data_IF_731547689274
#
_entry.id   IF_731547689274
#
_cell.length_a   1.000
_cell.length_b   1.000
_cell.length_c   1.000
_cell.angle_alpha   90.00
_cell.angle_beta   90.00
_cell.angle_gamma   90.00
#
_symmetry.space_group_name_H-M   'P 1'
#
loop_
_entity.id
_entity.type
_entity.pdbx_description
1 polymer ?
#
# COMPACT_ATOMS: atom_id res chain seq x y z
N UNK A 1 32.33 -80.93 11.25
CA UNK A 1 31.53 -81.61 10.19
C UNK A 1 30.64 -79.67 9.77
N UNK A 2 31.74 -79.12 8.90
CA UNK A 2 31.19 -78.75 7.37
C UNK A 2 29.63 -78.23 7.67
N UNK A 3 29.67 -76.70 7.38
CA UNK A 3 30.23 -75.38 6.62
C UNK A 3 30.26 -74.19 6.67
N UNK A 4 30.66 -73.08 7.67
CA UNK A 4 30.98 -72.22 7.06
C UNK A 4 30.18 -71.28 5.60
N UNK A 5 29.50 -70.15 5.92
CA UNK A 5 30.20 -68.93 5.29
C UNK A 5 28.47 -67.80 5.63
N UNK A 6 29.56 -66.68 6.17
CA UNK A 6 29.14 -65.61 5.77
C UNK A 6 27.65 -65.03 5.55
N UNK A 7 26.72 -63.92 6.81
CA UNK A 7 27.06 -62.32 7.01
C UNK A 7 26.50 -61.58 6.20
N UNK A 8 25.41 -60.79 6.35
CA UNK A 8 24.49 -59.77 6.84
C UNK A 8 23.18 -60.59 6.71
N UNK A 9 22.57 -60.30 8.17
CA UNK A 9 22.03 -58.61 8.49
C UNK A 9 22.09 -57.83 7.26
N UNK A 10 21.18 -58.39 6.12
CA UNK A 10 20.38 -57.45 5.68
C UNK A 10 19.32 -57.86 5.27
N UNK A 11 18.07 -57.03 5.32
CA UNK A 11 16.73 -56.93 4.49
C UNK A 11 15.56 -57.71 4.74
N UNK A 12 14.62 -57.59 5.37
CA UNK A 12 13.27 -56.84 5.09
C UNK A 12 12.33 -58.09 4.68
N UNK A 13 10.64 -57.67 4.96
CA UNK A 13 9.98 -58.36 4.59
C UNK A 13 8.87 -59.24 6.18
N UNK A 14 8.19 -58.56 6.57
CA UNK A 14 6.88 -57.54 6.06
C UNK A 14 6.24 -57.60 7.30
N UNK A 15 6.12 -56.36 8.05
CA UNK A 15 5.07 -55.54 8.36
C UNK A 15 3.85 -54.73 7.61
N UNK A 16 3.20 -55.39 6.92
CA UNK A 16 1.88 -54.63 5.88
C UNK A 16 1.28 -54.55 7.57
N UNK A 17 1.23 -53.53 7.92
CA UNK A 17 0.26 -52.63 8.90
C UNK A 17 -0.42 -52.07 7.98
N UNK A 18 -1.94 -52.34 7.49
CA UNK A 18 -2.69 -51.23 6.75
C UNK A 18 -2.88 -49.85 7.41
N UNK A 19 -2.02 -48.67 6.74
CA UNK A 19 -2.72 -47.78 7.18
C UNK A 19 -3.42 -47.47 6.38
N UNK A 20 -4.86 -47.40 6.62
CA UNK A 20 -5.97 -46.72 5.76
C UNK A 20 -5.48 -44.95 5.81
N UNK A 21 -4.38 -44.36 5.10
CA UNK A 21 -4.61 -42.99 4.46
C UNK A 21 -5.10 -43.32 3.42
N UNK A 22 -6.27 -42.95 4.34
CA UNK A 22 -7.38 -42.03 3.52
C UNK A 22 -6.50 -40.91 2.95
N UNK A 23 -5.44 -40.55 2.31
CA UNK A 23 -5.21 -39.19 1.68
C UNK A 23 -6.66 -38.98 1.09
N UNK A 24 -7.30 -38.38 1.21
CA UNK A 24 -8.43 -37.20 1.10
C UNK A 24 -7.48 -36.37 0.46
N UNK A 25 -7.17 -36.35 -1.12
CA UNK A 25 -6.63 -35.57 -1.86
C UNK A 25 -7.85 -34.77 -2.24
N UNK A 26 -7.78 -33.66 -0.98
CA UNK A 26 -8.38 -32.53 -1.18
C UNK A 26 -7.43 -31.63 -2.33
N UNK A 27 -8.43 -32.16 -3.40
CA UNK A 27 -8.03 -31.08 -4.72
C UNK A 27 -8.22 -30.07 -4.24
N UNK A 28 -6.81 -29.15 -4.01
CA UNK A 28 -6.88 -27.36 -3.69
C UNK A 28 -7.49 -27.28 -4.64
N UNK A 29 -9.22 -27.11 -4.63
CA UNK A 29 -10.07 -26.06 -5.28
C UNK A 29 -9.69 -25.24 -5.85
N UNK A 30 -9.53 -24.96 -7.17
CA UNK A 30 -8.86 -24.33 -7.84
C UNK A 30 -10.41 -23.25 -8.26
N UNK A 31 -10.08 -22.17 -7.01
CA UNK A 31 -11.24 -21.28 -7.52
C UNK A 31 -11.22 -20.03 -8.16
N UNK A 32 -11.96 -20.26 -9.49
CA UNK A 32 -12.13 -19.76 -10.71
C UNK A 32 -12.35 -17.77 -9.81
N UNK A 33 -11.01 -17.30 -10.62
CA UNK A 33 -11.64 -15.93 -10.12
C UNK A 33 -12.70 -15.21 -10.40
N UNK A 34 -13.77 -14.48 -9.52
CA UNK A 34 -15.44 -14.46 -9.37
C UNK A 34 -15.33 -13.05 -9.58
N UNK A 35 -15.71 -12.44 -10.80
CA UNK A 35 -15.76 -10.65 -11.09
C UNK A 35 -17.34 -10.27 -10.49
N UNK A 36 -17.33 -9.34 -10.04
CA UNK A 36 -18.46 -8.46 -9.77
C UNK A 36 -18.86 -7.57 -10.67
N UNK A 37 -19.96 -7.21 -11.28
CA UNK A 37 -20.53 -6.22 -11.94
C UNK A 37 -21.05 -4.99 -10.85
N UNK A 38 -20.43 -4.03 -10.50
CA UNK A 38 -20.90 -2.86 -9.46
C UNK A 38 -21.67 -1.88 -10.15
N UNK A 39 -23.10 -2.12 -9.12
CA UNK A 39 -23.90 -1.16 -9.19
C UNK A 39 -23.81 0.29 -9.16
N UNK A 40 -23.99 1.01 -10.37
CA UNK A 40 -23.25 2.90 -10.20
C UNK A 40 -23.40 3.76 -9.13
N UNK A 41 -22.17 3.94 -8.59
CA UNK A 41 -22.19 4.58 -7.21
C UNK A 41 -22.05 5.94 -7.71
N UNK A 42 -22.93 6.71 -7.08
CA UNK A 42 -23.39 7.93 -7.09
C UNK A 42 -22.40 8.83 -5.86
N UNK A 43 -21.59 9.36 -5.99
CA UNK A 43 -21.33 10.60 -4.96
C UNK A 43 -22.00 11.42 -5.02
N UNK A 44 -22.30 12.51 -3.86
CA UNK A 44 -22.80 13.41 -3.25
C UNK A 44 -21.79 14.24 -3.97
N UNK A 45 -22.01 15.94 -4.72
CA UNK A 45 -20.94 16.59 -5.00
C UNK A 45 -20.88 17.85 -4.12
N UNK A 46 -19.38 18.13 -4.20
CA UNK A 46 -18.89 19.35 -3.08
C UNK A 46 -20.06 20.40 -3.31
N UNK A 47 -19.89 21.02 -2.61
CA UNK A 47 -20.30 22.46 -2.20
C UNK A 47 -19.21 23.27 -3.14
N UNK A 48 -19.92 24.47 -3.66
CA UNK A 48 -18.54 25.07 -4.57
C UNK A 48 -17.50 25.94 -3.85
N UNK A 49 -17.88 26.31 -2.40
CA UNK A 49 -17.37 26.36 -0.63
C UNK A 49 -15.97 25.29 -0.56
N UNK A 50 -16.36 24.01 -0.35
CA UNK A 50 -16.06 23.05 0.02
C UNK A 50 -14.98 22.42 -1.09
N UNK A 51 -15.24 23.16 -2.19
CA UNK A 51 -14.23 22.33 -3.69
C UNK A 51 -12.57 23.06 -3.55
N UNK A 52 -12.80 24.18 -3.31
CA UNK A 52 -11.13 25.27 -3.26
C UNK A 52 -10.45 24.66 -2.41
N UNK A 53 -11.20 24.50 -0.56
CA UNK A 53 -10.36 23.53 0.24
C UNK A 53 -9.98 22.03 -0.30
N UNK A 54 -11.11 21.00 -0.64
CA UNK A 54 -10.39 19.72 -1.14
C UNK A 54 -9.55 20.12 -2.27
N UNK A 55 -9.47 20.88 -2.96
CA UNK A 55 -8.69 20.75 -4.30
C UNK A 55 -7.07 20.30 -4.07
N UNK A 56 -7.25 21.70 -2.52
CA UNK A 56 -5.27 21.23 -2.00
C UNK A 56 -5.21 20.36 -1.11
N UNK A 57 -6.01 19.65 -0.90
CA UNK A 57 -6.12 18.73 0.03
C UNK A 57 -5.24 17.42 -0.53
N UNK A 58 -4.42 16.95 -0.85
CA UNK A 58 -3.87 16.39 -1.80
C UNK A 58 -4.36 14.59 -1.18
N UNK A 59 -4.21 14.30 0.32
CA UNK A 59 -3.97 13.04 0.62
C UNK A 59 -6.12 12.95 0.49
N UNK A 60 -6.58 13.77 0.34
CA UNK A 60 -8.11 13.52 -0.37
C UNK A 60 -7.89 13.20 -1.56
N UNK A 61 -7.57 13.85 -2.49
CA UNK A 61 -7.60 13.78 -3.64
C UNK A 61 -7.12 12.59 -4.52
N UNK A 62 -6.03 12.18 -3.32
CA UNK A 62 -5.25 10.83 -3.46
C UNK A 62 -6.57 9.78 -3.19
N UNK A 63 -7.50 9.72 -1.96
CA UNK A 63 -8.58 8.86 -1.51
C UNK A 63 -9.43 9.05 -2.71
N UNK A 64 -9.81 10.48 -3.34
CA UNK A 64 -10.70 10.06 -4.16
C UNK A 64 -10.30 9.62 -5.69
N UNK A 65 -9.57 10.02 -6.11
CA UNK A 65 -8.56 9.15 -7.12
C UNK A 65 -8.83 7.73 -6.91
N UNK A 66 -8.14 6.85 -6.26
CA UNK A 66 -8.18 5.77 -5.91
C UNK A 66 -9.97 5.07 -5.98
N UNK A 67 -10.74 5.64 -4.94
CA UNK A 67 -12.80 5.60 -5.48
C UNK A 67 -12.75 5.58 -6.96
N UNK A 68 -12.62 6.33 -7.42
CA UNK A 68 -13.05 6.83 -8.89
C UNK A 68 -12.34 6.00 -9.97
N UNK A 69 -11.21 5.25 -9.50
CA UNK A 69 -10.32 4.24 -10.32
C UNK A 69 -10.96 3.00 -10.31
N UNK A 70 -11.76 2.88 -8.96
CA UNK A 70 -12.72 1.47 -8.77
C UNK A 70 -12.93 0.97 -10.27
N UNK A 71 -14.06 2.27 -10.48
CA UNK A 71 -15.29 1.38 -11.53
C UNK A 71 -15.47 3.05 -12.28
N UNK A 72 -14.57 3.84 -13.25
CA UNK A 72 -14.73 4.77 -13.39
C UNK A 72 -16.23 5.36 -14.11
N UNK A 73 -16.67 4.05 -15.15
CA UNK A 73 -17.68 4.77 -15.65
C UNK A 73 -18.88 3.92 -14.93
N UNK A 74 -18.29 4.10 -13.98
CA UNK A 74 -20.25 3.73 -12.93
C UNK A 74 -20.12 5.19 -11.61
N UNK A 75 -19.16 5.63 -11.77
CA UNK A 75 -19.17 6.66 -10.59
C UNK A 75 -19.37 8.13 -11.48
N UNK A 76 -19.99 9.09 -11.19
CA UNK A 76 -20.70 10.61 -11.87
C UNK A 76 -20.16 11.17 -10.63
N UNK A 77 -19.61 12.52 -11.32
CA UNK A 77 -20.02 13.76 -10.55
C UNK A 77 -18.14 13.60 -10.28
N UNK A 78 -17.21 13.36 -10.69
CA UNK A 78 -15.84 13.07 -10.28
C UNK A 78 -15.04 13.65 -10.54
N UNK A 79 -15.03 15.11 -12.09
CA UNK A 79 -14.06 15.73 -12.27
C UNK A 79 -13.58 16.93 -11.35
N UNK A 80 -14.24 17.59 -10.22
CA UNK A 80 -13.25 18.30 -9.21
C UNK A 80 -13.13 17.81 -8.65
N UNK A 81 -13.57 16.15 -7.71
CA UNK A 81 -12.87 15.58 -6.73
C UNK A 81 -11.33 14.55 -7.11
N UNK A 82 -11.26 14.49 -8.30
CA UNK A 82 -9.65 14.33 -8.58
C UNK A 82 -8.35 14.67 -8.87
N UNK A 83 -7.58 14.26 -8.83
CA UNK A 83 -6.33 14.90 -8.88
C UNK A 83 -6.06 15.88 -9.81
N UNK A 84 -5.88 17.55 -9.99
CA UNK A 84 -6.10 18.41 -11.03
C UNK A 84 -4.59 18.02 -11.97
N UNK A 85 -3.49 17.26 -11.42
CA UNK A 85 -2.57 16.74 -12.02
C UNK A 85 -2.31 15.26 -12.11
N UNK A 86 -2.65 14.70 -13.44
CA UNK A 86 -2.57 13.17 -13.31
C UNK A 86 -1.11 12.17 -13.42
N UNK A 87 -0.33 13.43 -13.47
CA UNK A 87 1.28 12.59 -12.98
C UNK A 87 0.92 12.73 -11.66
N UNK A 88 0.64 12.84 -10.55
CA UNK A 88 0.68 12.93 -9.47
C UNK A 88 0.69 11.66 -9.27
N UNK A 89 1.73 11.27 -7.96
CA UNK A 89 1.98 9.65 -7.47
C UNK A 89 1.16 9.29 -6.69
N UNK A 90 0.36 8.13 -7.14
CA UNK A 90 -0.30 7.30 -6.05
C UNK A 90 0.71 6.31 -5.41
N UNK A 91 0.20 6.13 -3.91
CA UNK A 91 1.11 4.64 -3.37
C UNK A 91 0.93 3.57 -4.50
N UNK A 92 1.25 2.62 -4.81
CA UNK A 92 0.50 1.00 -5.53
C UNK A 92 0.69 -0.05 -4.46
N UNK A 93 2.30 -0.05 -3.90
CA UNK A 93 2.34 -0.83 -2.78
C UNK A 93 3.40 -0.15 -1.63
N UNK A 94 3.14 -0.59 -0.58
CA UNK A 94 4.26 -0.43 0.66
C UNK A 94 4.94 -1.39 0.61
N UNK A 95 6.06 -1.09 1.20
CA UNK A 95 7.20 -2.84 1.40
C UNK A 95 7.25 -2.62 2.21
N UNK A 96 6.76 -3.79 3.20
CA UNK A 96 7.32 -3.76 4.73
C UNK A 96 8.32 -4.49 4.50
N UNK A 97 9.26 -4.07 5.39
CA UNK A 97 10.30 -4.69 5.92
C UNK A 97 10.40 -6.07 6.31
N UNK A 98 9.29 -6.01 7.52
CA UNK A 98 9.09 -7.28 8.05
C UNK A 98 7.47 -7.48 7.77
N UNK A 99 7.42 -8.67 7.00
CA UNK A 99 5.91 -9.10 6.84
C UNK A 99 6.01 -10.80 6.54
N UNK A 100 5.43 -11.37 6.38
CA UNK A 100 5.59 -13.14 5.91
C UNK A 100 5.97 -13.30 3.97
N UNK A 101 5.66 -11.89 3.37
CA UNK A 101 6.30 -12.14 2.14
C UNK A 101 7.68 -11.49 1.49
N UNK A 102 8.34 -11.02 2.77
CA UNK A 102 9.03 -9.96 2.38
C UNK A 102 10.42 -11.33 2.83
N UNK A 103 10.90 -11.40 2.40
CA UNK A 103 12.38 -12.24 1.96
C UNK A 103 13.55 -11.82 2.69
N UNK A 104 14.21 -12.54 3.41
CA UNK A 104 15.53 -11.76 4.09
C UNK A 104 16.66 -13.03 3.81
N UNK A 105 17.83 -12.32 3.27
CA UNK A 105 18.89 -12.97 3.09
C UNK A 105 20.57 -12.47 3.52
N UNK A 106 20.58 -13.19 4.57
CA UNK A 106 22.04 -13.04 5.02
C UNK A 106 21.43 -11.35 5.80
N UNK A 107 20.33 -11.48 6.51
CA UNK A 107 20.45 -9.84 6.70
C UNK A 107 19.39 -10.35 8.39
N UNK A 108 19.43 -9.45 9.25
CA UNK A 108 18.30 -9.16 10.14
C UNK A 108 17.84 -7.50 10.29
N UNK A 109 16.76 -7.78 10.44
CA UNK A 109 15.58 -6.98 9.97
C UNK A 109 14.99 -6.25 10.93
N UNK A 110 14.92 -5.76 11.88
CA UNK A 110 13.94 -5.46 13.32
C UNK A 110 13.68 -3.80 13.23
N UNK A 111 12.68 -3.82 14.29
CA UNK A 111 12.42 -2.44 14.70
C UNK A 111 13.37 -1.30 15.17
N UNK A 112 13.48 -0.31 15.03
CA UNK A 112 14.44 0.61 15.82
C UNK A 112 13.46 1.31 16.41
N UNK A 113 13.63 1.69 17.43
CA UNK A 113 13.12 2.82 18.25
C UNK A 113 13.19 4.26 18.29
N UNK A 114 14.18 4.44 17.01
CA UNK A 114 15.00 5.86 17.13
C UNK A 114 13.90 6.83 16.44
N UNK A 115 13.98 7.73 16.50
CA UNK A 115 12.51 8.81 16.12
C UNK A 115 12.34 8.61 14.48
N UNK A 116 11.79 8.82 13.85
CA UNK A 116 11.64 9.26 12.04
C UNK A 116 11.99 10.63 11.75
N UNK A 117 12.40 11.35 10.84
CA UNK A 117 12.37 12.54 10.42
C UNK A 117 11.18 12.99 10.40
N UNK A 118 11.13 14.38 11.24
CA UNK A 118 9.81 15.17 10.94
C UNK A 118 8.87 14.87 11.74
N UNK A 119 9.48 14.11 13.04
CA UNK A 119 8.22 13.50 13.69
C UNK A 119 7.36 12.55 13.61
N UNK A 120 7.69 12.00 11.84
CA UNK A 120 6.64 11.16 11.25
C UNK A 120 6.68 9.76 11.89
N UNK A 121 5.27 9.64 11.57
CA UNK A 121 4.53 8.17 12.49
C UNK A 121 5.27 6.97 12.11
N UNK A 122 5.79 6.87 11.10
CA UNK A 122 6.86 5.58 10.56
C UNK A 122 7.22 5.08 11.33
N UNK A 123 7.37 3.34 10.91
CA UNK A 123 8.55 2.65 12.37
C UNK A 123 9.75 2.32 11.17
N UNK A 124 10.43 2.95 11.95
CA UNK A 124 12.23 2.85 11.49
C UNK A 124 12.30 1.69 11.68
N UNK A 125 13.01 1.14 10.57
CA UNK A 125 13.37 -0.64 10.97
C UNK A 125 15.18 -0.34 10.72
N UNK A 126 15.81 -1.24 11.34
CA UNK A 126 17.57 -1.31 11.33
C UNK A 126 17.68 -2.69 10.36
N UNK A 127 18.19 -2.35 9.18
CA UNK A 127 19.08 -3.65 8.07
C UNK A 127 20.16 -3.52 8.31
N UNK A 128 20.48 -5.11 8.81
CA UNK A 128 21.77 -5.62 9.76
C UNK A 128 22.41 -6.61 8.48
N UNK A 129 24.08 -6.50 7.98
CA UNK A 129 24.25 -7.81 7.82
C UNK A 129 24.89 -8.98 8.70
N UNK A 130 24.55 -10.02 8.14
CA UNK A 130 24.75 -11.50 9.36
C UNK A 130 25.97 -11.91 9.03
N UNK A 131 26.42 -12.05 7.53
CA UNK A 131 28.02 -12.80 7.43
C UNK A 131 28.72 -12.11 6.50
N UNK A 132 30.06 -12.35 6.67
CA UNK A 132 30.86 -11.46 5.72
C UNK A 132 30.84 -11.78 4.40
N UNK A 133 31.56 -11.00 3.28
CA UNK A 133 31.81 -11.62 2.01
C UNK A 133 30.43 -12.15 0.88
N UNK A 134 29.02 -11.95 1.65
CA UNK A 134 28.14 -12.28 1.19
C UNK A 134 27.24 -11.13 0.67
N UNK A 135 26.22 -11.25 -0.18
CA UNK A 135 25.43 -10.04 -0.10
C UNK A 135 24.77 -10.10 0.75
N UNK A 136 24.05 -9.08 1.54
CA UNK A 136 23.01 -8.89 2.57
C UNK A 136 22.01 -8.27 2.13
N UNK A 137 20.36 -8.33 1.88
CA UNK A 137 19.50 -8.35 1.31
C UNK A 137 18.32 -8.98 2.03
N UNK A 138 17.39 -7.37 1.50
CA UNK A 138 15.87 -7.33 1.96
C UNK A 138 15.08 -7.30 0.36
N UNK A 139 13.89 -8.48 0.56
CA UNK A 139 13.87 -8.50 -0.81
C UNK A 139 12.11 -8.52 -0.65
N UNK A 140 11.32 -8.18 -1.79
CA UNK A 140 9.99 -7.84 -2.14
C UNK A 140 9.79 -7.93 -3.58
N UNK A 141 8.62 -9.14 -4.02
CA UNK A 141 8.35 -9.69 -5.01
C UNK A 141 6.92 -9.01 -5.27
N UNK A 142 6.75 -8.20 -6.39
CA UNK A 142 6.02 -7.34 -7.18
C UNK A 142 5.34 -7.68 -8.64
N UNK A 143 4.18 -8.08 -8.94
CA UNK A 143 3.96 -7.96 -10.08
C UNK A 143 3.73 -6.03 -10.94
N UNK A 144 4.58 -6.33 -11.66
CA UNK A 144 4.10 -4.64 -12.11
C UNK A 144 3.94 -4.88 -13.57
N UNK A 145 3.07 -3.61 -14.08
CA UNK A 145 2.47 -3.58 -15.62
C UNK A 145 3.09 -3.12 -16.14
N UNK A 146 3.74 -3.73 -17.67
CA UNK A 146 3.99 -2.96 -18.53
C UNK A 146 3.88 -1.50 -18.89
N UNK A 147 5.12 -0.84 -19.33
CA UNK A 147 5.30 0.18 -19.57
C UNK A 147 4.53 1.75 -18.30
N UNK A 148 4.29 1.02 -17.50
CA UNK A 148 3.82 2.08 -16.43
C UNK A 148 5.14 2.66 -15.54
N UNK A 149 5.52 4.17 -15.21
CA UNK A 149 6.99 4.76 -14.18
C UNK A 149 6.29 4.56 -13.04
N UNK A 150 6.56 3.07 -12.62
CA UNK A 150 6.72 3.02 -11.16
C UNK A 150 8.06 4.13 -10.25
N UNK A 151 7.72 4.75 -9.31
CA UNK A 151 8.69 5.45 -8.32
C UNK A 151 9.24 4.66 -7.03
N UNK A 152 9.53 4.07 -6.94
CA UNK A 152 10.27 3.45 -6.50
C UNK A 152 11.23 4.69 -4.83
N UNK A 153 10.12 4.29 -3.69
CA UNK A 153 11.77 5.60 -2.65
C UNK A 153 11.70 4.64 -1.48
N UNK A 154 11.95 5.08 -0.69
CA UNK A 154 12.78 4.94 0.88
C UNK A 154 13.10 5.57 0.87
N UNK A 155 13.31 6.63 2.41
CA UNK A 155 13.90 6.96 3.10
C UNK A 155 15.04 6.17 4.15
N UNK A 156 16.84 6.66 4.32
CA UNK A 156 17.24 5.79 4.46
C UNK A 156 18.34 7.15 5.72
N UNK A 157 19.07 6.05 6.27
CA UNK A 157 20.30 7.29 7.26
C UNK A 157 21.25 5.94 7.22
N UNK A 158 22.40 6.60 7.51
CA UNK A 158 23.22 6.08 7.83
C UNK A 158 23.64 5.74 9.05
N UNK A 159 24.22 4.46 9.41
CA UNK A 159 24.90 4.26 11.23
C UNK A 159 26.23 3.89 11.00
N UNK A 160 26.32 2.27 10.02
CA UNK A 160 27.88 2.61 10.02
C UNK A 160 28.40 1.78 8.90
N UNK A 161 27.37 1.76 7.69
CA UNK A 161 27.25 1.27 6.35
C UNK A 161 27.47 2.62 5.11
N UNK A 162 28.42 2.56 4.25
CA UNK A 162 27.46 4.19 3.63
C UNK A 162 26.81 4.06 2.28
N UNK A 163 26.47 2.87 1.91
CA UNK A 163 25.87 2.61 0.56
C UNK A 163 24.38 1.49 0.75
N UNK A 164 23.27 1.63 -0.13
CA UNK A 164 22.81 0.55 0.05
C UNK A 164 22.22 0.45 -1.76
N UNK A 165 22.53 -1.03 -2.12
CA UNK A 165 22.39 -1.29 -3.44
C UNK A 165 20.55 -1.26 -3.80
N UNK A 166 20.02 -0.98 -4.91
CA UNK A 166 18.99 -1.16 -5.48
C UNK A 166 18.82 -2.28 -6.45
N UNK A 167 18.03 -3.25 -6.52
CA UNK A 167 17.79 -3.78 -7.86
C UNK A 167 16.61 -4.49 -8.30
N UNK A 168 15.95 -3.87 -9.52
CA UNK A 168 14.83 -4.39 -9.86
C UNK A 168 14.99 -5.40 -10.79
N UNK A 169 14.29 -6.94 -10.90
CA UNK A 169 15.22 -8.04 -11.56
C UNK A 169 13.45 -8.93 -11.74
N UNK A 170 13.50 -9.38 -13.05
CA UNK A 170 12.59 -10.06 -13.66
C UNK A 170 13.58 -11.45 -14.06
N UNK A 171 13.07 -12.98 -13.56
CA UNK A 171 13.43 -13.95 -14.23
C UNK A 171 15.20 -14.45 -13.95
N UNK A 172 15.49 -13.40 -12.48
CA UNK A 172 17.08 -13.23 -12.18
C UNK A 172 18.05 -12.42 -12.66
N UNK A 173 17.27 -11.63 -14.05
CA UNK A 173 18.08 -10.26 -14.39
C UNK A 173 17.72 -9.53 -14.03
N UNK A 174 19.16 -8.88 -13.38
CA UNK A 174 18.61 -7.27 -13.07
C UNK A 174 18.47 -6.40 -14.48
N UNK A 175 17.20 -5.58 -14.57
CA UNK A 175 16.55 -4.86 -15.54
C UNK A 175 16.98 -3.15 -15.00
N UNK A 176 16.78 -3.09 -13.71
CA UNK A 176 17.28 -1.83 -13.06
C UNK A 176 18.78 -1.78 -12.09
N UNK A 177 19.73 -1.12 -12.01
CA UNK A 177 20.67 -1.45 -10.63
C UNK A 177 21.18 0.30 -10.22
N UNK A 178 21.08 0.30 -9.06
CA UNK A 178 21.36 1.71 -8.42
C UNK A 178 21.57 1.66 -7.01
N UNK A 179 22.76 2.79 -6.73
CA UNK A 179 23.55 2.80 -5.20
C UNK A 179 22.91 4.16 -5.06
N UNK A 180 22.62 3.99 -3.14
CA UNK A 180 22.49 5.32 -2.56
C UNK A 180 23.33 5.22 -2.19
N UNK A 181 23.81 6.02 -1.94
CA UNK A 181 24.74 6.90 -1.36
C UNK A 181 24.49 7.75 0.18
N UNK A 182 24.44 7.16 1.21
CA UNK A 182 24.34 7.70 2.59
C UNK A 182 25.34 8.33 3.15
N UNK A 183 26.35 8.51 2.47
CA UNK A 183 27.58 10.07 3.21
C UNK A 183 27.80 10.87 1.91
N UNK A 184 29.00 11.41 2.33
CA UNK A 184 29.27 13.00 1.09
C UNK A 184 30.66 11.94 0.58
N UNK A 185 31.05 11.07 0.44
CA UNK A 185 32.53 10.14 0.21
C UNK A 185 31.50 9.64 -0.81
N UNK A 186 30.45 8.86 -1.06
CA UNK A 186 30.04 7.97 -2.66
C UNK A 186 29.15 9.26 -3.48
N UNK A 187 29.33 8.69 -4.00
CA UNK A 187 27.96 9.16 -5.19
C UNK A 187 26.79 8.42 -5.26
N UNK A 188 25.62 8.54 -5.37
CA UNK A 188 24.72 8.06 -5.86
C UNK A 188 24.72 7.82 -7.19
N UNK A 189 23.85 6.68 -8.05
CA UNK A 189 23.44 6.24 -9.42
C UNK A 189 22.93 8.32 -10.01
N UNK A 190 23.78 8.50 -11.23
CA UNK A 190 23.19 9.82 -11.68
C UNK A 190 21.43 9.65 -11.90
N UNK A 191 20.58 8.49 -11.84
CA UNK A 191 19.36 9.22 -12.02
C UNK A 191 18.30 8.96 -10.93
N UNK A 192 19.57 8.97 -9.60
CA UNK A 192 18.55 8.57 -7.90
C UNK A 192 18.75 10.10 -7.94
N UNK A 193 17.35 10.54 -8.01
CA UNK A 193 16.81 11.66 -7.25
C UNK A 193 16.96 11.76 -5.15
N UNK A 194 17.71 12.33 -4.68
CA UNK A 194 17.94 12.22 -3.52
C UNK A 194 17.91 13.61 -2.47
N UNK A 195 17.31 13.50 -2.07
CA UNK A 195 16.62 14.93 -0.40
C UNK A 195 16.47 14.37 0.41
N UNK A 196 17.55 15.85 1.07
CA UNK A 196 17.74 15.89 2.46
C UNK A 196 16.36 15.79 3.29
N UNK A 197 16.35 15.50 4.19
CA UNK A 197 15.38 15.87 5.69
C UNK A 197 16.07 16.38 6.82
N UNK A 198 15.47 16.33 7.66
CA UNK A 198 15.74 16.59 9.27
C UNK A 198 16.69 15.16 9.64
N UNK A 199 17.59 15.37 11.30
CA UNK A 199 18.44 14.71 11.49
C UNK A 199 19.15 13.45 10.24
N UNK A 200 20.01 14.39 9.43
CA UNK A 200 20.76 13.72 8.74
C UNK A 200 19.83 12.34 7.84
N UNK A 201 18.51 12.27 7.41
CA UNK A 201 18.06 11.22 7.10
C UNK A 201 17.86 11.66 5.91
N UNK A 202 17.85 11.18 4.50
CA UNK A 202 17.73 11.15 3.10
C UNK A 202 16.65 10.46 2.37
N UNK A 203 15.86 10.92 1.64
CA UNK A 203 15.00 10.39 1.24
C UNK A 203 15.29 9.83 -0.31
N UNK A 204 15.33 8.96 -0.95
CA UNK A 204 16.10 8.19 -2.00
C UNK A 204 14.56 8.05 -3.06
N UNK A 205 15.14 9.23 -4.35
CA UNK A 205 13.89 8.09 -5.19
C UNK A 205 14.26 8.00 -6.55
N UNK A 206 13.68 6.80 -7.34
CA UNK A 206 14.43 6.10 -9.13
C UNK A 206 12.83 5.88 -9.38
N UNK A 207 12.88 5.87 -10.82
CA UNK A 207 12.22 6.01 -11.69
C UNK A 207 12.33 4.46 -12.57
N UNK A 208 11.34 3.54 -12.52
CA UNK A 208 11.44 2.19 -13.14
C UNK A 208 10.11 1.85 -14.05
N UNK A 209 10.54 1.71 -15.40
CA UNK A 209 9.41 1.38 -16.08
C UNK A 209 9.68 0.02 -16.63
N UNK A 210 8.96 -1.02 -16.38
CA UNK A 210 9.28 -2.58 -16.79
C UNK A 210 8.75 -2.78 -18.26
N UNK A 211 9.46 -3.50 -18.85
CA UNK A 211 9.34 -3.34 -20.28
C UNK A 211 8.31 -4.53 -20.62
N UNK A 212 7.76 -5.49 -19.41
CA UNK A 212 7.23 -7.02 -19.11
C UNK A 212 6.12 -6.72 -18.72
N UNK A 213 4.54 -7.06 -18.72
CA UNK A 213 4.09 -7.52 -17.41
C UNK A 213 4.33 -8.53 -16.38
N UNK A 214 5.06 -8.51 -15.40
CA UNK A 214 5.63 -10.08 -14.72
C UNK A 214 5.45 -9.67 -13.66
N UNK A 215 5.69 -10.61 -12.73
CA UNK A 215 6.75 -10.47 -11.44
C UNK A 215 7.70 -10.11 -11.88
N UNK A 216 8.27 -8.85 -11.03
CA UNK A 216 9.60 -8.26 -10.74
C UNK A 216 10.12 -8.43 -9.22
N UNK A 217 11.20 -8.77 -8.72
CA UNK A 217 12.15 -8.35 -7.61
C UNK A 217 12.51 -7.10 -7.05
N UNK A 218 11.98 -6.38 -6.46
CA UNK A 218 12.52 -5.46 -5.82
C UNK A 218 13.69 -6.07 -4.54
N UNK A 219 15.12 -5.45 -4.62
CA UNK A 219 15.67 -5.87 -3.92
C UNK A 219 16.43 -5.01 -3.11
N UNK A 220 16.51 -4.29 -1.97
CA UNK A 220 17.59 -3.44 -1.10
C UNK A 220 18.51 -4.22 -0.89
N UNK A 221 20.17 -3.49 -0.79
CA UNK A 221 21.09 -4.81 -0.46
C UNK A 221 22.49 -4.41 0.19
N UNK A 222 22.78 -4.87 1.13
CA UNK A 222 24.16 -4.13 1.56
C UNK A 222 25.36 -5.42 0.72
N UNK A 223 25.87 -4.55 0.33
CA UNK A 223 27.24 -5.45 -1.28
C UNK A 223 28.35 -6.42 -0.42
N UNK A 224 29.54 -7.45 -0.61
CA UNK A 224 30.00 -8.32 -0.39
C UNK A 224 30.97 -7.18 0.76
N UNK A 225 31.21 -6.22 0.57
CA UNK A 225 32.34 -5.11 0.89
C UNK A 225 31.69 -4.75 2.61
N UNK A 226 30.60 -4.80 2.68
CA UNK A 226 29.74 -4.88 4.30
C UNK A 226 30.61 -5.69 5.45
N UNK A 227 30.72 -5.64 5.98
CA UNK A 227 30.93 -6.47 7.08
C UNK A 227 29.97 -7.11 7.92
N UNK A 228 29.98 -8.09 8.94
CA UNK A 228 29.12 -8.39 9.53
C UNK A 228 29.06 -7.42 10.74
N UNK A 229 27.57 -6.93 10.52
CA UNK A 229 27.10 -6.13 11.56
C UNK A 229 27.01 -4.45 11.16
N UNK A 230 27.82 -4.41 10.21
CA UNK A 230 27.58 -3.23 9.16
C UNK A 230 25.77 -3.36 8.63
N UNK A 231 25.04 -1.99 9.24
CA UNK A 231 23.97 -1.51 8.99
C UNK A 231 23.49 -0.39 8.72
N UNK A 232 22.28 -0.19 8.36
CA UNK A 232 21.66 1.21 8.05
C UNK A 232 20.29 1.05 9.00
N UNK A 233 19.63 2.78 8.61
CA UNK A 233 18.22 2.38 9.06
C UNK A 233 17.74 3.08 8.10
N UNK A 234 15.84 2.61 8.08
CA UNK A 234 15.03 2.74 6.87
C UNK A 234 13.74 2.66 7.35
N UNK A 235 12.88 3.66 6.45
CA UNK A 235 11.53 3.44 6.52
C UNK A 235 10.63 4.01 5.75
N UNK A 236 9.66 4.30 5.28
CA UNK A 236 8.18 4.62 4.22
C UNK A 236 9.13 3.77 2.62
N UNK A 237 9.43 2.43 2.91
CA UNK A 237 10.11 1.91 1.39
C UNK A 237 8.52 1.84 0.96
N UNK A 238 8.28 2.44 -0.71
CA UNK A 238 6.93 2.33 -1.15
C UNK A 238 7.44 2.45 -2.28
N UNK A 239 6.41 1.95 -3.23
CA UNK A 239 6.35 1.76 -4.52
C UNK A 239 5.06 2.70 -5.54
N UNK A 240 5.28 3.81 -5.91
CA UNK A 240 4.22 4.55 -6.53
C UNK A 240 4.01 4.51 -7.79
N UNK A 241 3.21 5.03 -8.27
CA UNK A 241 2.43 4.99 -9.66
C UNK A 241 1.93 6.76 -10.10
N UNK A 242 1.88 6.82 -11.28
CA UNK A 242 1.02 8.13 -11.73
C UNK A 242 -0.28 7.86 -11.36
N UNK A 243 -1.58 8.71 -11.06
CA UNK A 243 -2.81 8.31 -11.42
C UNK A 243 -3.25 8.06 -12.71
N UNK A 244 -3.33 8.88 -13.61
CA UNK A 244 -3.37 8.21 -14.78
C UNK A 244 -3.11 6.91 -15.23
N UNK A 245 -2.63 6.17 -14.44
CA UNK A 245 -2.21 4.69 -15.57
C UNK A 245 -2.92 3.78 -13.88
N UNK A 246 -3.30 4.01 -12.64
CA UNK A 246 -4.01 3.28 -11.70
C UNK A 246 -5.41 2.66 -12.22
N UNK A 247 -6.21 3.07 -13.39
CA UNK A 247 -7.21 2.32 -13.84
C UNK A 247 -6.64 1.31 -14.76
N UNK A 248 -5.65 1.10 -15.19
CA UNK A 248 -4.78 0.21 -16.16
C UNK A 248 -4.16 -1.03 -15.59
N UNK A 249 -4.12 -0.75 -14.05
CA UNK A 249 -3.01 -1.45 -13.21
C UNK A 249 -4.30 -2.38 -12.28
N UNK A 250 -5.45 -1.76 -12.10
CA UNK A 250 -6.34 -2.12 -11.68
C UNK A 250 -7.07 -3.80 -12.87
N UNK A 251 -6.65 -3.45 -14.23
CA UNK A 251 -6.90 -4.35 -15.08
C UNK A 251 -6.27 -5.59 -15.04
N UNK A 252 -5.16 -5.90 -14.13
CA UNK A 252 -4.39 -7.41 -13.89
C UNK A 252 -4.20 -7.50 -11.62
N UNK A 253 -5.66 -7.14 -11.82
CA UNK A 253 -5.83 -7.26 -10.16
C UNK A 253 -5.31 -8.75 -9.80
N UNK A 254 -6.26 -9.66 -10.65
CA UNK A 254 -5.91 -11.26 -10.39
C UNK A 254 -4.22 -11.19 -10.76
N UNK A 255 -3.68 -11.07 -11.10
CA UNK A 255 -2.20 -11.34 -10.96
C UNK A 255 -1.52 -10.60 -10.08
N UNK A 256 -2.14 -9.34 -9.70
CA UNK A 256 -1.29 -8.36 -8.51
C UNK A 256 -1.47 -9.31 -7.66
N UNK A 257 -2.71 -9.74 -6.84
CA UNK A 257 -3.33 -10.37 -5.78
C UNK A 257 -3.01 -11.66 -6.00
N UNK A 258 -3.38 -11.88 -6.64
CA UNK A 258 -3.30 -13.88 -7.09
C UNK A 258 -1.78 -14.50 -6.86
N UNK A 259 -0.74 -13.92 -7.57
CA UNK A 259 0.39 -14.53 -7.39
C UNK A 259 0.94 -14.06 -5.90
N UNK A 260 0.11 -14.05 -4.90
CA UNK A 260 0.80 -13.38 -3.48
C UNK A 260 -0.48 -13.57 -2.45
N UNK A 261 -1.50 -14.17 -2.69
CA UNK A 261 -2.61 -14.07 -1.88
C UNK A 261 -3.17 -15.07 -0.93
N UNK A 262 -3.15 -14.77 -0.02
CA UNK A 262 -4.02 -16.18 0.94
C UNK A 262 -5.91 -15.80 0.12
N UNK A 263 -6.32 -15.02 -0.54
CA UNK A 263 -7.39 -14.60 -0.86
C UNK A 263 -8.57 -15.84 -1.04
N UNK A 264 -9.19 -16.72 -0.37
CA UNK A 264 -10.25 -17.26 -0.42
C UNK A 264 -11.49 -16.98 -0.82
N UNK A 265 -11.65 -16.22 -1.29
CA UNK A 265 -12.95 -15.91 -1.78
C UNK A 265 -13.30 -15.81 -3.49
N UNK A 266 -12.38 -15.82 -3.76
CA UNK A 266 -11.91 -15.29 -5.48
C UNK A 266 -12.03 -14.12 -5.74
N UNK A 267 -12.37 -13.05 -4.99
CA UNK A 267 -12.73 -11.66 -5.79
C UNK A 267 -11.42 -11.06 -5.67
N UNK A 268 -10.56 -11.41 -6.65
CA UNK A 268 -9.45 -10.63 -6.36
C UNK A 268 -9.44 -8.60 -6.73
N UNK A 269 -9.78 -8.24 -7.79
CA UNK A 269 -10.30 -7.21 -8.05
C UNK A 269 -11.29 -5.90 -6.62
N UNK A 270 -11.78 -6.50 -5.75
CA UNK A 270 -12.85 -5.87 -5.22
C UNK A 270 -11.40 -6.24 -4.13
N UNK A 271 -10.50 -7.15 -3.51
CA UNK A 271 -10.00 -7.66 -2.68
C UNK A 271 -8.78 -6.00 -2.77
N UNK A 272 -7.98 -6.08 -4.33
CA UNK A 272 -6.76 -5.04 -4.44
C UNK A 272 -7.43 -3.32 -4.41
N UNK A 273 -9.16 -3.26 -4.76
CA UNK A 273 -9.42 -2.06 -4.42
C UNK A 273 -8.86 -1.46 -3.18
N UNK A 274 -10.06 -2.27 -2.35
CA UNK A 274 -10.32 -2.39 -0.59
C UNK A 274 -8.63 -2.03 0.04
N UNK A 275 -7.61 -2.54 -0.46
CA UNK A 275 -6.12 -2.39 0.14
C UNK A 275 -5.48 -1.48 -0.82
N UNK A 276 -5.63 -0.92 -1.74
CA UNK A 276 -5.71 0.52 -2.14
C UNK A 276 -6.28 1.97 -1.31
N UNK A 277 -7.65 1.44 -1.04
CA UNK A 277 -8.31 2.46 -0.47
C UNK A 277 -8.00 2.64 1.31
N UNK A 278 -7.93 1.79 1.96
CA UNK A 278 -6.87 1.64 2.95
C UNK A 278 -5.76 2.21 3.20
N UNK A 279 -4.98 1.86 2.01
CA UNK A 279 -3.58 2.64 2.21
C UNK A 279 -3.54 4.31 1.93
N UNK A 280 -4.61 4.83 1.40
CA UNK A 280 -4.97 6.26 0.88
C UNK A 280 -5.78 6.82 2.20
N UNK A 281 -6.16 5.75 2.75
CA UNK A 281 -6.90 6.59 4.11
C UNK A 281 -5.63 6.62 5.35
N UNK A 282 -5.29 5.59 5.21
CA UNK A 282 -4.38 5.61 6.64
C UNK A 282 -3.18 6.71 6.36
N UNK A 283 -2.71 6.93 4.87
CA UNK A 283 -2.12 8.24 4.87
C UNK A 283 -2.76 9.39 4.98
N UNK A 284 -4.43 9.70 4.64
CA UNK A 284 -5.06 11.14 4.77
C UNK A 284 -5.41 11.22 6.28
N UNK A 285 -5.66 9.49 7.16
CA UNK A 285 -5.63 9.78 8.95
C UNK A 285 -4.99 9.94 9.35
N UNK A 286 -3.32 9.89 8.79
CA UNK A 286 -2.27 10.02 9.78
C UNK A 286 -1.93 11.20 10.30
N UNK A 287 -1.07 11.17 11.97
CA UNK A 287 -1.76 12.59 12.47
C UNK A 287 -0.64 13.50 12.01
N UNK A 288 0.49 13.15 11.17
CA UNK A 288 1.33 14.39 9.98
C UNK A 288 0.73 14.86 9.08
N UNK A 289 -0.84 14.42 8.49
CA UNK A 289 -1.87 14.85 7.51
C UNK A 289 -2.66 16.46 7.98
N UNK A 290 -2.07 17.09 6.82
CA UNK A 290 -2.58 18.55 6.84
C UNK A 290 -3.64 18.68 6.39
N UNK A 291 -4.82 18.59 7.08
CA UNK A 291 -5.78 18.50 7.93
C UNK A 291 -6.58 19.74 7.20
N UNK A 292 -7.39 20.27 6.29
CA UNK A 292 -7.73 21.74 6.06
C UNK A 292 -8.68 22.14 7.35
N UNK A 293 -7.94 23.38 7.90
CA UNK A 293 -8.28 23.61 9.31
C UNK A 293 -10.25 23.93 9.72
N UNK A 294 -10.76 24.39 8.44
CA UNK A 294 -12.17 24.48 8.94
C UNK A 294 -12.58 22.97 9.13
N UNK A 295 -12.09 21.62 8.30
CA UNK A 295 -12.53 20.56 8.21
C UNK A 295 -11.95 19.60 9.26
N UNK A 296 -10.73 20.31 10.14
CA UNK A 296 -10.06 19.29 10.85
C UNK A 296 -10.54 19.44 12.10
N UNK A 297 -12.19 18.78 12.20
CA UNK A 297 -12.86 18.43 13.41
C UNK A 297 -13.13 16.88 13.23
N UNK A 298 -13.30 16.58 15.12
CA UNK A 298 -13.14 15.12 15.52
C UNK A 298 -14.63 14.77 14.81
N UNK A 299 -15.84 15.01 14.26
CA UNK A 299 -16.44 14.38 13.31
C UNK A 299 -16.51 14.15 12.25
N UNK A 300 -15.32 14.73 11.35
CA UNK A 300 -15.25 14.40 10.01
C UNK A 300 -14.41 13.66 10.19
N UNK A 301 -13.34 12.88 11.02
CA UNK A 301 -12.09 11.95 11.32
C UNK A 301 -12.77 10.88 11.74
N UNK A 302 -13.94 11.37 12.06
CA UNK A 302 -14.91 9.76 12.82
C UNK A 302 -15.56 9.33 11.79
N UNK A 303 -15.97 9.73 10.98
CA UNK A 303 -16.32 9.43 9.45
C UNK A 303 -15.29 8.77 8.91
N UNK A 304 -14.24 9.14 8.78
CA UNK A 304 -13.27 8.42 7.75
C UNK A 304 -12.96 7.78 8.62
N UNK A 305 -12.33 7.62 9.68
CA UNK A 305 -12.30 6.39 10.69
C UNK A 305 -13.18 4.82 10.52
N UNK A 306 -14.74 5.42 10.92
CA UNK A 306 -15.39 4.47 10.32
C UNK A 306 -15.84 3.89 8.86
N UNK A 307 -15.51 4.59 7.94
CA UNK A 307 -15.14 4.18 6.66
C UNK A 307 -13.64 4.07 6.27
N UNK A 308 -12.80 3.31 6.87
CA UNK A 308 -11.45 2.60 7.06
C UNK A 308 -11.87 1.50 7.84
N UNK A 309 -13.11 1.14 8.78
CA UNK A 309 -13.13 0.26 9.53
C UNK A 309 -14.20 -0.97 8.78
N UNK A 310 -14.91 -0.25 8.55
CA UNK A 310 -15.85 -1.26 6.99
C UNK A 310 -15.16 -1.56 6.27
N UNK A 311 -13.62 -0.84 5.02
CA UNK A 311 -12.82 -1.04 4.25
C UNK A 311 -12.10 -2.39 4.59
N UNK A 312 -11.83 -2.52 5.89
CA UNK A 312 -10.44 -3.31 6.82
C UNK A 312 -11.85 -4.46 6.90
N UNK A 313 -12.81 -4.73 7.53
CA UNK A 313 -14.01 -5.67 7.81
C UNK A 313 -14.55 -6.36 6.17
N UNK A 314 -14.63 -5.71 5.23
CA UNK A 314 -15.00 -6.06 3.71
C UNK A 314 -13.71 -6.90 3.38
N UNK A 315 -12.31 -6.15 3.77
CA UNK A 315 -11.19 -6.83 2.60
C UNK A 315 -10.63 -7.88 3.49
N UNK A 316 -11.32 -8.28 4.58
CA UNK A 316 -10.81 -9.59 5.67
C UNK A 316 -11.91 -10.17 5.81
N UNK A 317 -12.95 -10.07 5.03
CA UNK A 317 -14.46 -11.31 4.46
C UNK A 317 -13.90 -11.72 3.34
N UNK A 318 -13.44 -10.75 2.11
CA UNK A 318 -13.08 -11.16 1.13
C UNK A 318 -11.68 -12.32 1.03
N UNK A 319 -10.68 -11.24 2.15
CA UNK A 319 -9.61 -12.62 2.10
C UNK A 319 -10.19 -14.04 2.31
N UNK A 320 -10.52 -13.93 4.14
CA UNK A 320 -10.51 -15.51 4.02
C UNK A 320 -11.67 -15.63 4.35
N UNK A 321 -12.79 -15.56 3.83
CA UNK A 321 -14.40 -16.08 3.26
C UNK A 321 -14.61 -16.76 1.88
N UNK A 322 -14.25 -18.27 1.96
CA UNK A 322 -14.15 -18.95 0.43
C UNK A 322 -15.65 -18.85 -0.02
N UNK A 323 -16.52 -19.02 0.91
CA UNK A 323 -17.67 -18.86 0.64
C UNK A 323 -18.89 -17.82 0.40
N UNK A 324 -17.96 -16.44 0.93
CA UNK A 324 -18.88 -15.38 0.73
C UNK A 324 -19.32 -14.78 -0.68
N UNK A 325 -20.75 -14.61 -0.13
CA UNK A 325 -21.59 -14.52 -1.60
C UNK A 325 -21.50 -12.75 -1.87
N UNK A 326 -21.52 -12.66 -3.99
CA UNK A 326 -22.06 -12.04 -4.34
C UNK A 326 -23.15 -10.63 -3.39
N UNK A 327 -24.26 -10.89 -3.47
CA UNK A 327 -25.36 -10.15 -2.64
C UNK A 327 -24.71 -9.72 -1.11
N UNK A 328 -23.81 -10.29 -0.54
CA UNK A 328 -23.46 -9.23 0.72
C UNK A 328 -22.37 -8.71 0.59
N UNK A 329 -21.21 -8.91 -0.64
CA UNK A 329 -20.49 -7.96 -0.85
C UNK A 329 -20.85 -6.53 -1.88
N UNK A 330 -22.08 -6.88 -2.44
CA UNK A 330 -22.71 -6.01 -3.18
C UNK A 330 -23.15 -5.32 -2.05
N UNK A 331 -24.01 -5.65 -1.27
CA UNK A 331 -24.54 -4.79 -0.01
C UNK A 331 -23.43 -4.27 1.00
N UNK A 332 -22.43 -4.76 0.92
CA UNK A 332 -21.33 -3.93 1.80
C UNK A 332 -20.43 -2.64 1.03
N UNK A 333 -20.53 -3.08 -0.54
CA UNK A 333 -20.24 -1.71 -1.45
C UNK A 333 -20.87 -0.72 -1.25
N UNK A 334 -22.17 -0.91 -1.06
CA UNK A 334 -23.30 -0.11 -1.33
C UNK A 334 -23.21 0.85 0.44
N UNK A 335 -23.05 0.08 1.38
CA UNK A 335 -22.98 0.70 2.55
C UNK A 335 -21.47 1.64 2.83
N UNK A 336 -20.42 1.15 2.04
CA UNK A 336 -18.68 1.91 1.71
C UNK A 336 -19.52 3.13 1.26
N UNK A 337 -20.00 3.10 0.15
CA UNK A 337 -20.27 4.18 -0.67
C UNK A 337 -21.57 5.30 0.38
N UNK A 338 -22.34 4.92 0.68
CA UNK A 338 -23.10 5.49 1.45
C UNK A 338 -22.39 6.43 2.66
N UNK A 339 -21.27 5.82 3.22
CA UNK A 339 -20.49 6.23 4.18
C UNK A 339 -19.90 6.87 3.91
N UNK A 340 -19.20 7.25 2.48
CA UNK A 340 -18.61 7.93 1.91
C UNK A 340 -19.11 9.04 1.81
N UNK A 341 -20.54 9.09 0.95
CA UNK A 341 -21.49 9.90 0.84
C UNK A 341 -21.62 11.08 2.14
N UNK A 342 -21.40 10.09 3.43
CA UNK A 342 -22.12 11.02 4.99
C UNK A 342 -20.57 12.24 5.28
N UNK A 343 -19.34 11.59 4.80
CA UNK A 343 -18.61 12.04 4.95
C UNK A 343 -18.38 13.79 4.22
N UNK A 344 -18.54 13.27 2.50
CA UNK A 344 -19.12 14.33 1.81
C UNK A 344 -19.86 15.56 2.68
N UNK A 345 -20.93 14.87 2.85
CA UNK A 345 -22.15 15.60 3.21
C UNK A 345 -21.89 16.43 4.37
N UNK A 346 -20.76 15.68 5.46
CA UNK A 346 -20.53 16.95 6.54
C UNK A 346 -19.53 17.81 5.86
N UNK A 347 -18.61 17.47 5.20
CA UNK A 347 -17.79 18.94 4.67
C UNK A 347 -18.42 19.69 4.02
N UNK A 348 -19.71 19.26 3.05
CA UNK A 348 -20.44 20.40 2.70
C UNK A 348 -21.03 21.13 3.94
N UNK A 349 -21.40 20.76 5.31
CA UNK A 349 -22.32 21.00 6.30
C UNK A 349 -21.40 22.20 6.49
N UNK A 350 -20.15 21.56 6.83
CA UNK A 350 -19.40 22.75 7.60
C UNK A 350 -18.98 24.13 6.62
N UNK A 351 -18.87 23.68 5.47
CA UNK A 351 -18.85 24.99 4.57
C UNK A 351 -19.69 25.71 4.02
N UNK A 352 -21.05 25.13 4.70
CA UNK A 352 -22.06 25.81 4.17
C UNK A 352 -22.83 26.55 5.84
N UNK A 353 -22.05 26.30 6.44
CA UNK A 353 -22.59 26.88 8.04
C UNK A 353 -21.70 28.22 8.23
N UNK A 354 -21.75 29.15 7.35
CA UNK A 354 -20.84 30.56 7.20
C UNK A 354 -21.73 31.05 9.04
N UNK A 355 -21.51 30.67 10.02
CA UNK A 355 -21.65 31.29 11.48
C UNK A 355 -21.37 32.71 11.16
N UNK A 356 -20.23 33.19 10.36
CA UNK A 356 -20.23 34.88 9.67
C UNK A 356 -21.27 35.81 9.23
N UNK A 357 -21.61 34.63 8.37
CA UNK A 357 -23.03 34.61 7.23
C UNK A 357 -24.25 34.74 8.18
N UNK A 358 -24.46 33.81 8.67
CA UNK A 358 -25.42 34.01 9.88
C UNK A 358 -25.53 35.15 10.70
N UNK A 359 -24.68 35.63 11.45
CA UNK A 359 -24.52 36.24 12.52
C UNK A 359 -24.40 38.13 11.82
N UNK A 360 -24.00 37.99 10.43
CA UNK A 360 -24.36 39.32 9.57
C UNK A 360 -25.86 39.88 9.43
N UNK A 361 -26.72 38.66 9.92
CA UNK A 361 -28.10 38.64 9.44
C UNK A 361 -28.78 38.95 11.12
N UNK A 362 -28.10 38.91 12.15
CA UNK A 362 -28.32 39.14 13.19
C UNK A 362 -27.95 40.49 13.65
N UNK A 363 -26.74 41.44 13.10
CA UNK A 363 -26.42 42.42 13.29
C UNK A 363 -27.42 43.23 12.76
N UNK A 364 -28.23 42.91 11.53
CA UNK A 364 -28.95 43.79 10.80
C UNK A 364 -30.57 43.97 11.36
N UNK A 365 -31.15 43.26 12.19
CA UNK A 365 -32.38 43.30 12.49
C UNK A 365 -32.48 44.06 13.77
N UNK A 366 -32.10 45.06 14.04
CA UNK A 366 -32.19 45.40 15.40
C UNK A 366 -32.23 47.14 15.34
N UNK A 367 -32.31 47.60 14.02
CA UNK A 367 -32.76 49.46 14.18
C UNK A 367 -33.77 49.61 12.77
N UNK A 368 -35.04 49.54 13.04
CA UNK A 368 -35.58 49.83 12.08
C UNK A 368 -36.94 49.77 12.06
N UNK A 369 -37.62 49.52 13.36
CA UNK A 369 -39.06 49.85 14.09
C UNK A 369 -39.50 50.43 15.28
N UNK A 370 -39.21 51.24 15.40
CA UNK A 370 -39.94 51.96 16.73
C UNK A 370 -41.09 52.88 15.72
N UNK A 371 -41.99 53.02 15.30
CA UNK A 371 -43.04 54.00 15.03
C UNK A 371 -43.10 54.84 15.77
N UNK A 372 -43.02 56.15 15.71
CA UNK A 372 -43.30 57.34 16.21
C UNK A 372 -44.98 57.88 16.49
#
# INVERSE_FOLDING_TARGET
MKYRFYILFSLLTCFISCNDDKETNKTRQVHKVKSIDFEEFKLIDLTPKAQEDMKHWKSFQSLMQVIVSMAPAKIKNTDDLMLSNPDSLLVYSRLYPINSKTENINSLVERDWRAPAEASKDTVFRFEKKKNNEVASLQWSRFLVANIPYTFSVVLKKVNYPKVNLNFSESNSDELSATFALDTLNSSTSNVKKTALEDDWNRYQITFSPKKSAPYTIKLSLDENAKENDNVILYRSVLELPAKYFHKVGQYSDKIVGEHSEVESSYYSVFFWLVQIEDALRELLSDDATFPEKINVPTVKARLRLFQTQIKALADNVKNNPDFKEEELKSNISLLGQTFNSVIARINNIYGNDLEERMKFIGTQDTDSIPK
#
